data_IF_183677731968
#
_entry.id   IF_183677731968
#
_cell.length_a   1.000
_cell.length_b   1.000
_cell.length_c   1.000
_cell.angle_alpha   90.00
_cell.angle_beta   90.00
_cell.angle_gamma   90.00
#
_symmetry.space_group_name_H-M   'P 1'
#
loop_
_entity.id
_entity.type
_entity.pdbx_description
1 polymer ?
#
# COMPACT_ATOMS: atom_id res chain seq x y z
N UNK A 1 -0.94 3.85 26.21
CA UNK A 1 -1.00 3.30 24.93
C UNK A 1 0.07 3.71 23.87
N UNK A 2 0.89 3.14 23.46
CA UNK A 2 2.16 3.56 22.53
C UNK A 2 1.90 4.22 21.36
N UNK A 3 2.59 5.15 21.03
CA UNK A 3 1.87 5.57 20.04
C UNK A 3 2.05 4.98 18.85
N UNK A 4 2.54 4.20 18.49
CA UNK A 4 2.72 3.08 17.81
C UNK A 4 1.77 2.24 17.37
N UNK A 5 1.18 1.71 18.22
CA UNK A 5 -0.26 0.81 18.45
C UNK A 5 -1.33 1.84 17.58
N UNK A 6 -1.65 2.99 17.83
CA UNK A 6 -2.50 4.08 16.90
C UNK A 6 -2.18 3.93 15.84
N UNK A 7 -1.06 4.19 15.17
CA UNK A 7 -0.69 4.61 14.07
C UNK A 7 -0.83 3.18 13.04
N UNK A 8 -0.91 1.93 13.51
CA UNK A 8 -0.92 0.80 13.08
C UNK A 8 -2.75 0.05 12.83
N UNK A 9 -3.25 0.81 13.88
CA UNK A 9 -4.88 1.00 13.69
C UNK A 9 -5.69 2.20 12.90
N UNK A 10 -4.80 2.57 12.12
CA UNK A 10 -5.15 3.75 11.09
C UNK A 10 -4.89 3.14 9.77
N UNK A 11 -3.95 2.26 9.34
CA UNK A 11 -3.54 1.85 8.13
C UNK A 11 -5.01 0.98 7.82
N UNK A 12 -5.87 1.27 6.88
CA UNK A 12 -6.98 0.15 5.99
C UNK A 12 -6.37 -1.01 6.25
N UNK A 13 -7.31 -1.87 5.53
CA UNK A 13 -7.37 -3.04 5.11
C UNK A 13 -7.05 -2.92 3.83
N UNK A 14 -6.36 -3.88 3.41
CA UNK A 14 -6.25 -4.30 1.41
C UNK A 14 -7.52 -3.99 0.89
N UNK A 15 -8.16 -4.61 1.29
CA UNK A 15 -9.53 -5.11 1.17
C UNK A 15 -10.14 -3.76 0.93
N UNK A 16 -10.41 -2.80 2.47
CA UNK A 16 -11.18 -1.87 2.65
C UNK A 16 -11.02 -0.63 1.27
N UNK A 17 -9.84 -0.43 1.18
CA UNK A 17 -9.18 0.54 0.22
C UNK A 17 -9.25 -0.01 -0.91
N UNK A 18 -8.81 -1.17 -1.69
CA UNK A 18 -9.39 -1.83 -2.70
C UNK A 18 -10.77 -1.23 -3.32
N UNK A 19 -12.07 -1.53 -2.37
CA UNK A 19 -12.92 -1.04 -2.18
C UNK A 19 -13.35 0.27 -2.68
N UNK A 20 -12.41 1.28 -2.37
CA UNK A 20 -12.87 2.85 -2.37
C UNK A 20 -11.99 2.96 -3.56
N UNK A 21 -10.86 2.76 -4.13
CA UNK A 21 -10.84 2.72 -5.28
C UNK A 21 -11.40 2.46 -6.59
N UNK A 22 -12.12 1.00 -6.26
CA UNK A 22 -12.55 0.24 -7.64
C UNK A 22 -14.21 1.42 -7.59
N UNK A 23 -14.55 2.72 -6.90
CA UNK A 23 -15.51 2.91 -6.64
C UNK A 23 -14.76 4.46 -7.61
N UNK A 24 -13.55 4.57 -7.54
CA UNK A 24 -13.09 5.94 -8.10
C UNK A 24 -12.75 5.66 -9.36
N UNK A 25 -13.54 6.88 -10.52
CA UNK A 25 -13.47 6.23 -12.07
C UNK A 25 -11.88 6.70 -12.71
N UNK A 26 -11.16 7.25 -12.00
CA UNK A 26 -9.63 7.44 -12.17
C UNK A 26 -9.43 5.86 -12.35
N UNK A 27 -9.43 4.64 -11.66
CA UNK A 27 -9.00 3.53 -11.55
C UNK A 27 -9.57 2.93 -12.19
N UNK A 28 -10.62 3.09 -13.13
CA UNK A 28 -11.74 2.34 -13.62
C UNK A 28 -10.91 1.64 -14.84
N UNK A 29 -9.66 1.96 -15.52
CA UNK A 29 -9.27 1.63 -16.61
C UNK A 29 -7.82 0.54 -16.29
N UNK A 30 -7.23 0.20 -14.52
CA UNK A 30 -5.97 -0.50 -14.39
C UNK A 30 -6.56 -1.94 -13.67
N UNK A 31 -6.40 -2.57 -14.70
CA UNK A 31 -6.08 -3.97 -14.02
C UNK A 31 -6.39 -4.11 -12.64
N UNK A 32 -7.29 -5.38 -12.08
CA UNK A 32 -7.59 -4.86 -10.49
C UNK A 32 -6.45 -5.80 -10.22
N UNK A 33 -5.48 -6.42 -10.81
CA UNK A 33 -4.68 -7.36 -10.13
C UNK A 33 -3.53 -6.35 -10.27
N UNK A 34 -3.22 -5.01 -10.72
CA UNK A 34 -2.23 -4.40 -10.83
C UNK A 34 -2.50 -3.06 -9.26
N UNK A 35 -3.76 -3.01 -9.42
CA UNK A 35 -4.83 -1.91 -8.74
C UNK A 35 -4.49 -2.83 -7.09
N UNK A 36 -4.40 -4.02 -6.84
CA UNK A 36 -4.15 -4.95 -5.46
C UNK A 36 -2.82 -5.18 -5.50
N UNK A 37 -2.33 -5.15 -6.09
CA UNK A 37 -0.63 -5.07 -6.16
C UNK A 37 -0.03 -4.14 -5.66
N UNK A 38 -0.09 -2.91 -6.11
CA UNK A 38 0.08 -1.12 -6.31
C UNK A 38 -0.48 -0.80 -3.88
N UNK A 39 -1.74 -1.07 -4.27
CA UNK A 39 -2.54 -0.85 -2.79
C UNK A 39 -1.40 -1.81 -1.53
N UNK A 40 -1.28 -3.12 -1.74
CA UNK A 40 -1.17 -3.98 -1.00
C UNK A 40 0.38 -3.45 -0.86
N UNK A 41 1.29 -3.06 -1.54
CA UNK A 41 2.81 -2.87 -1.33
C UNK A 41 3.20 -1.53 -0.84
N UNK A 42 2.30 -0.44 -1.23
CA UNK A 42 2.16 0.70 -0.28
C UNK A 42 1.99 0.65 1.00
N UNK A 43 0.63 -0.16 1.13
CA UNK A 43 0.05 -0.37 2.83
C UNK A 43 0.70 -1.54 3.89
N UNK A 44 1.75 -2.26 2.75
CA UNK A 44 2.98 -3.05 4.03
C UNK A 44 4.46 -2.29 4.20
N UNK A 45 4.78 -1.43 3.18
CA UNK A 45 6.06 -0.26 3.36
C UNK A 45 5.30 0.58 4.34
N UNK A 46 4.08 1.02 4.70
CA UNK A 46 4.15 1.79 5.81
C UNK A 46 3.66 0.75 7.09
N UNK A 47 3.48 0.16 6.94
CA UNK A 47 3.42 -0.90 8.29
C UNK A 47 5.04 -1.13 8.57
N UNK A 48 5.38 -1.41 7.54
CA UNK A 48 6.83 -1.97 7.84
C UNK A 48 7.60 -0.78 8.55
N UNK A 49 7.51 0.33 7.82
CA UNK A 49 8.17 1.98 8.33
C UNK A 49 7.82 2.07 10.17
N UNK A 50 6.29 1.65 10.28
CA UNK A 50 6.07 2.13 11.81
C UNK A 50 6.45 0.96 12.60
N UNK A 51 6.51 -0.50 12.32
CA UNK A 51 7.58 -1.31 13.01
C UNK A 51 8.99 -1.17 12.84
N UNK A 52 9.60 -0.62 12.43
CA UNK A 52 10.79 -0.23 12.06
C UNK A 52 11.12 1.08 13.50
N UNK A 53 10.55 1.70 13.85
CA UNK A 53 10.42 2.51 14.82
C UNK A 53 10.85 4.14 13.82
N UNK A 54 10.67 3.98 12.52
CA UNK A 54 10.33 5.59 11.67
C UNK A 54 9.70 6.48 12.13
N UNK A 55 9.22 7.56 12.02
CA UNK A 55 8.31 8.38 12.37
C UNK A 55 7.41 8.16 10.74
N UNK A 56 6.00 7.76 10.93
CA UNK A 56 5.23 8.15 10.34
C UNK A 56 3.77 8.67 10.70
N UNK A 57 3.52 9.53 10.00
CA UNK A 57 2.64 10.91 10.45
C UNK A 57 1.28 9.91 9.95
N UNK A 58 0.34 10.62 10.96
CA UNK A 58 -1.22 10.38 10.47
C UNK A 58 -1.31 10.78 8.79
N UNK A 59 -0.56 12.30 8.76
CA UNK A 59 -1.01 12.67 7.68
C UNK A 59 -0.31 11.68 6.30
N UNK A 60 0.84 11.03 6.69
CA UNK A 60 1.16 10.30 5.75
C UNK A 60 0.30 8.71 5.56
N UNK A 61 -0.59 8.63 6.24
CA UNK A 61 -1.76 7.88 5.64
C UNK A 61 -2.84 7.94 5.42
N UNK A 62 -3.56 9.87 4.92
CA UNK A 62 -4.40 9.94 4.61
C UNK A 62 -4.66 9.40 3.20
N UNK A 63 -6.13 9.31 2.81
CA UNK A 63 -6.00 8.91 1.58
C UNK A 63 -5.78 9.49 0.26
N UNK A 64 -5.67 10.87 0.63
CA UNK A 64 -4.76 11.50 -0.76
C UNK A 64 -3.76 11.11 -1.17
N UNK A 65 -3.11 11.17 0.09
CA UNK A 65 -1.32 10.87 -0.08
C UNK A 65 -0.96 9.82 -0.24
N UNK A 66 -1.72 8.35 0.21
CA UNK A 66 -1.85 7.01 0.05
C UNK A 66 -2.20 6.44 -1.56
N UNK A 67 -3.40 7.61 -2.30
CA UNK A 67 -3.61 7.56 -3.66
C UNK A 67 -2.38 8.07 -4.08
N UNK A 68 -1.32 9.17 -4.17
CA UNK A 68 -0.82 9.79 -4.95
C UNK A 68 0.58 8.56 -5.08
N UNK A 69 1.08 8.10 -3.93
CA UNK A 69 1.74 6.73 -3.45
C UNK A 69 1.50 5.18 -4.37
N UNK A 70 0.04 5.16 -4.65
CA UNK A 70 -0.28 3.79 -5.44
C UNK A 70 -0.58 4.22 -6.43
N UNK A 71 -0.91 5.34 -7.15
CA UNK A 71 -0.81 6.03 -8.41
C UNK A 71 0.33 5.56 -9.27
N UNK A 72 2.01 6.15 -7.99
CA UNK A 72 3.04 5.65 -8.80
C UNK A 72 3.37 4.76 -8.77
N UNK A 73 3.04 3.85 -7.86
CA UNK A 73 3.88 2.50 -7.68
C UNK A 73 3.02 1.85 -8.92
N UNK A 74 1.78 2.13 -9.29
CA UNK A 74 1.03 1.53 -10.78
C UNK A 74 1.82 1.77 -11.93
N UNK A 75 2.46 3.65 -12.23
CA UNK A 75 3.05 3.29 -12.77
C UNK A 75 4.53 2.49 -12.99
N UNK A 76 5.02 2.52 -11.75
CA UNK A 76 6.36 1.90 -11.70
C UNK A 76 5.64 0.40 -12.26
N UNK A 77 4.94 -0.49 -11.59
CA UNK A 77 4.17 -1.43 -11.96
C UNK A 77 3.75 -1.82 -13.41
N UNK A 78 3.29 -0.97 -13.94
CA UNK A 78 3.20 -1.07 -15.77
C UNK A 78 4.04 -0.72 -16.77
N UNK A 79 5.09 -0.18 -16.11
CA UNK A 79 6.43 0.05 -16.86
C UNK A 79 6.65 -1.66 -17.30
N UNK A 80 6.94 -1.74 -18.54
CA UNK A 80 7.69 -3.11 -19.03
C UNK A 80 9.08 -3.61 -18.14
N UNK A 81 9.40 -3.30 -16.90
CA UNK A 81 10.65 -3.83 -16.01
C UNK A 81 10.43 -4.69 -15.22
N UNK A 82 8.85 -5.16 -15.57
CA UNK A 82 8.41 -5.88 -14.17
C UNK A 82 8.74 -7.65 -14.40
N UNK A 83 10.17 -7.73 -14.66
CA UNK A 83 10.22 -9.14 -14.81
C UNK A 83 10.82 -9.56 -12.84
N UNK A 84 9.83 -10.21 -11.95
CA UNK A 84 10.37 -11.04 -10.79
C UNK A 84 10.49 -9.78 -10.15
N UNK A 85 9.17 -9.21 -9.53
CA UNK A 85 9.42 -10.27 -7.92
C UNK A 85 7.79 -10.39 -7.68
N UNK A 86 7.19 -11.59 -7.66
CA UNK A 86 5.54 -11.58 -6.59
C UNK A 86 6.08 -12.48 -5.90
N UNK A 87 6.49 -11.86 -4.91
CA UNK A 87 6.35 -12.58 -3.13
C UNK A 87 5.36 -11.46 -2.73
N UNK A 88 3.85 -12.52 -3.49
CA UNK A 88 2.44 -12.03 -2.64
C UNK A 88 2.36 -12.68 -1.51
N UNK A 89 2.62 -12.03 -0.25
CA UNK A 89 2.02 -12.29 0.96
C UNK A 89 2.70 -13.51 1.78
N UNK A 90 3.67 -13.24 2.45
CA UNK A 90 4.06 -14.38 3.27
C UNK A 90 5.43 -13.82 3.84
N UNK A 91 5.36 -13.23 4.72
CA UNK A 91 6.57 -13.00 5.53
C UNK A 91 7.67 -14.48 5.56
N UNK A 92 9.16 -13.76 5.13
CA UNK A 92 10.20 -14.50 5.33
C UNK A 92 11.09 -13.91 6.03
N UNK A 93 11.18 -14.11 7.09
CA UNK A 93 11.98 -14.15 8.20
C UNK A 93 12.90 -15.03 7.61
N UNK A 94 14.06 -14.03 7.17
CA UNK A 94 15.37 -14.80 7.29
C UNK A 94 15.76 -14.38 8.81
N UNK A 95 15.84 -16.18 9.46
CA UNK A 95 16.57 -16.04 10.87
C UNK A 95 18.06 -15.58 10.77
#
# INVERSE_FOLDING_TARGET
MTHMQNILRLIPSVDDFLLALLQDSEFENIPLMLLKKGVRVVLDNQRRRVLEGHKVEPSDLELSVLLEKIQLKIRELDQPAFRRVINGTGVIIHQ
#
